data_IF_617161966463
#
_entry.id   IF_617161966463
#
_cell.length_a   1.000
_cell.length_b   1.000
_cell.length_c   1.000
_cell.angle_alpha   90.00
_cell.angle_beta   90.00
_cell.angle_gamma   90.00
#
_symmetry.space_group_name_H-M   'P 1'
#
loop_
_entity.id
_entity.type
_entity.pdbx_description
1 polymer ?
#
# COMPACT_ATOMS: atom_id res chain seq x y z
N UNK A 1 8.24 -28.46 12.85
CA UNK A 1 8.31 -27.06 12.22
C UNK A 1 7.13 -26.17 12.57
N UNK A 2 6.95 -25.00 12.94
CA UNK A 2 5.71 -24.92 13.33
C UNK A 2 5.04 -23.86 11.98
N UNK A 3 3.66 -24.54 12.14
CA UNK A 3 2.82 -24.12 11.01
C UNK A 3 3.05 -22.71 10.40
N UNK A 4 3.13 -22.33 9.27
CA UNK A 4 3.27 -21.00 8.65
C UNK A 4 1.35 -20.90 8.28
N UNK A 5 1.14 -19.98 8.63
CA UNK A 5 -0.10 -19.30 8.89
C UNK A 5 -0.45 -18.96 6.98
N UNK A 6 -1.71 -19.13 6.88
CA UNK A 6 -2.35 -19.10 5.23
C UNK A 6 -1.49 -17.65 4.92
N UNK A 7 -1.05 -17.58 4.14
CA UNK A 7 -0.54 -16.45 3.42
C UNK A 7 -1.51 -15.60 2.34
N UNK A 8 -2.30 -16.80 1.79
CA UNK A 8 -3.40 -15.97 0.62
C UNK A 8 -3.90 -14.60 0.83
N UNK A 9 -4.56 -14.50 2.03
CA UNK A 9 -5.45 -13.23 1.97
C UNK A 9 -4.10 -11.96 2.32
N UNK A 10 -2.98 -12.14 2.72
CA UNK A 10 -1.93 -11.23 2.91
C UNK A 10 -1.52 -10.63 2.06
N UNK A 11 -1.73 -12.09 1.06
CA UNK A 11 -0.92 -11.50 -0.37
C UNK A 11 -1.76 -10.92 -1.24
N UNK A 12 -2.67 -11.49 -0.95
CA UNK A 12 -3.90 -10.43 -1.69
C UNK A 12 -3.92 -9.30 -1.15
N UNK A 13 -4.01 -8.94 -0.63
CA UNK A 13 -3.93 -7.33 0.00
C UNK A 13 -3.30 -6.71 -0.24
N UNK A 14 -1.89 -7.38 -0.18
CA UNK A 14 -0.58 -6.11 -0.28
C UNK A 14 -0.12 -6.48 -1.99
N UNK A 15 -0.74 -6.95 -2.82
CA UNK A 15 -1.05 -7.19 -4.56
C UNK A 15 -1.89 -6.39 -4.97
N UNK A 16 -2.70 -6.72 -4.54
CA UNK A 16 -3.98 -5.50 -4.85
C UNK A 16 -4.09 -4.46 -4.23
N UNK A 17 -3.52 -3.94 -3.16
CA UNK A 17 -2.87 -2.48 -3.24
C UNK A 17 -1.77 -2.14 -3.58
N UNK A 18 -0.73 -2.64 -3.87
CA UNK A 18 0.48 -2.73 -4.94
C UNK A 18 0.11 -2.14 -6.49
N UNK A 19 -0.87 -2.99 -6.89
CA UNK A 19 -1.40 -3.03 -7.99
C UNK A 19 -2.04 -1.21 -8.41
N UNK A 20 -3.19 -1.28 -7.34
CA UNK A 20 -4.11 -0.10 -7.01
C UNK A 20 -2.75 1.48 -7.15
N UNK A 21 -1.85 0.99 -6.49
CA UNK A 21 -0.91 2.94 -6.38
C UNK A 21 -0.32 2.72 -7.37
N UNK A 22 0.19 1.35 -8.24
CA UNK A 22 0.76 1.60 -9.52
C UNK A 22 -0.28 2.19 -10.58
N UNK A 23 -1.63 1.69 -10.50
CA UNK A 23 -2.60 2.40 -11.44
C UNK A 23 -3.13 3.73 -11.22
N UNK A 24 -2.96 3.91 -9.61
CA UNK A 24 -3.34 5.80 -9.47
C UNK A 24 -2.15 6.65 -9.79
N UNK A 25 -0.82 6.25 -9.71
CA UNK A 25 0.68 6.35 -10.15
C UNK A 25 0.28 7.01 -11.66
N UNK A 26 -0.20 5.39 -12.67
CA UNK A 26 0.40 6.00 -14.36
C UNK A 26 -1.02 6.64 -14.35
N UNK A 27 -1.82 6.88 -13.68
CA UNK A 27 -3.05 7.78 -14.50
C UNK A 27 -2.65 9.62 -13.71
N UNK A 28 -1.86 9.42 -12.77
CA UNK A 28 -1.42 10.70 -11.87
C UNK A 28 -0.19 11.53 -13.12
N UNK A 29 0.47 10.27 -13.39
CA UNK A 29 1.59 10.52 -14.50
C UNK A 29 0.96 10.55 -15.71
N UNK A 30 -0.25 10.44 -16.44
CA UNK A 30 -0.96 10.89 -17.74
C UNK A 30 -1.63 12.38 -17.72
N UNK A 31 -2.46 12.30 -16.66
CA UNK A 31 -3.48 13.70 -16.33
C UNK A 31 -2.55 15.32 -16.29
N UNK A 32 -0.93 14.75 -15.67
CA UNK A 32 -0.17 15.95 -15.85
C UNK A 32 0.72 16.00 -17.04
N UNK A 33 0.21 15.14 -18.14
CA UNK A 33 1.24 15.57 -19.24
C UNK A 33 2.59 15.11 -19.31
N UNK A 34 2.94 13.58 -18.64
CA UNK A 34 4.40 13.41 -18.10
C UNK A 34 4.79 14.41 -17.30
N UNK A 35 4.62 15.63 -17.37
CA UNK A 35 5.15 16.57 -16.62
C UNK A 35 5.94 16.70 -14.90
N UNK A 36 5.12 15.87 -14.43
CA UNK A 36 4.72 15.24 -12.39
C UNK A 36 4.65 14.12 -12.35
N UNK A 37 5.79 13.25 -12.31
CA UNK A 37 6.39 11.92 -12.28
C UNK A 37 6.29 11.77 -10.95
N UNK A 38 6.19 12.60 -9.56
CA UNK A 38 6.09 12.18 -8.73
C UNK A 38 5.01 11.15 -8.39
N UNK A 39 4.01 11.39 -8.76
CA UNK A 39 3.00 10.23 -8.57
C UNK A 39 2.98 8.70 -9.39
N UNK A 40 3.69 8.23 -10.18
CA UNK A 40 4.38 7.59 -11.01
C UNK A 40 5.63 6.71 -10.59
N UNK A 41 6.26 7.73 -9.88
CA UNK A 41 7.26 6.98 -8.83
C UNK A 41 6.90 6.34 -7.70
N UNK A 42 6.07 7.20 -6.76
CA UNK A 42 5.31 6.83 -5.37
C UNK A 42 4.41 5.56 -5.91
N UNK A 43 3.92 5.51 -7.07
CA UNK A 43 3.10 4.39 -7.25
C UNK A 43 3.77 3.42 -8.24
N UNK A 44 4.16 3.63 -8.24
CA UNK A 44 5.61 2.24 -8.76
C UNK A 44 6.21 1.81 -7.67
N UNK A 45 6.92 2.32 -7.26
CA UNK A 45 8.28 2.23 -5.87
C UNK A 45 7.53 1.69 -5.03
N UNK A 46 6.03 1.87 -4.78
CA UNK A 46 5.11 1.62 -3.88
C UNK A 46 4.46 0.27 -4.11
N UNK A 47 3.81 -0.09 -5.42
CA UNK A 47 3.69 -1.39 -5.93
C UNK A 47 4.83 -2.38 -5.96
N UNK A 48 5.82 -2.04 -6.01
CA UNK A 48 6.90 -2.36 -5.68
C UNK A 48 6.96 -3.37 -4.62
N UNK A 49 7.14 -2.60 -4.01
CA UNK A 49 7.77 -2.87 -2.32
C UNK A 49 6.60 -3.40 -1.67
N UNK A 50 5.32 -3.81 -2.07
CA UNK A 50 3.98 -4.00 -1.71
C UNK A 50 3.97 -5.27 -2.04
N UNK A 51 4.59 -5.78 -3.67
CA UNK A 51 4.74 -6.80 -3.83
C UNK A 51 5.85 -7.73 -3.47
N UNK A 52 7.01 -6.73 -3.45
CA UNK A 52 8.17 -8.13 -2.46
C UNK A 52 7.66 -8.53 -1.31
N UNK A 53 6.96 -7.37 -0.33
CA UNK A 53 6.09 -7.67 1.14
C UNK A 53 5.50 -8.91 0.33
N UNK A 54 4.50 -9.22 -0.19
CA UNK A 54 3.82 -10.02 -0.46
C UNK A 54 4.31 -11.42 -0.81
N UNK A 55 5.73 -11.40 -2.04
CA UNK A 55 6.30 -12.56 -2.34
C UNK A 55 7.04 -12.89 -0.83
N UNK A 56 6.98 -12.25 0.17
CA UNK A 56 7.67 -12.71 1.18
C UNK A 56 6.90 -13.56 1.94
N UNK A 57 5.79 -13.31 2.11
CA UNK A 57 4.31 -13.80 2.70
C UNK A 57 3.96 -15.65 2.30
N UNK A 58 4.48 -15.32 0.76
CA UNK A 58 4.14 -17.13 0.19
C UNK A 58 5.76 -18.12 0.56
N UNK A 59 6.78 -17.00 0.99
CA UNK A 59 8.37 -17.68 1.18
C UNK A 59 8.43 -18.72 1.88
N UNK A 60 7.38 -19.58 1.97
CA UNK A 60 7.39 -20.58 3.14
C UNK A 60 7.91 -20.95 4.53
N UNK A 61 8.51 -19.83 4.68
CA UNK A 61 9.16 -19.95 5.99
C UNK A 61 7.86 -18.92 6.91
N UNK A 62 8.00 -19.15 8.42
CA UNK A 62 7.23 -18.45 9.59
C UNK A 62 7.84 -17.26 9.74
N UNK A 63 9.26 -16.72 9.41
CA UNK A 63 9.94 -15.38 9.68
C UNK A 63 10.02 -14.48 8.21
N UNK A 64 9.81 -15.32 7.18
CA UNK A 64 10.21 -14.48 6.31
C UNK A 64 8.51 -13.83 5.60
N UNK A 65 7.56 -14.58 6.48
CA UNK A 65 5.89 -13.87 6.55
C UNK A 65 5.68 -12.86 7.20
N UNK A 66 6.31 -13.21 8.87
CA UNK A 66 6.40 -12.19 9.51
C UNK A 66 6.94 -10.57 9.23
N UNK A 67 7.96 -11.08 8.39
CA UNK A 67 8.85 -9.86 7.90
C UNK A 67 7.87 -9.01 6.67
N UNK A 68 7.26 -9.76 5.79
CA UNK A 68 6.74 -9.43 5.10
C UNK A 68 4.77 -8.63 5.57
N UNK A 69 4.76 -9.20 6.53
CA UNK A 69 3.70 -8.81 7.14
C UNK A 69 3.65 -7.42 7.63
N UNK A 70 4.67 -7.63 8.40
CA UNK A 70 5.14 -6.29 9.25
C UNK A 70 5.50 -4.85 8.25
N UNK A 71 6.59 -5.23 7.60
CA UNK A 71 6.59 -4.38 6.35
C UNK A 71 5.65 -3.84 5.93
N UNK A 72 5.08 -4.89 4.91
CA UNK A 72 3.74 -4.35 4.49
C UNK A 72 2.59 -3.58 5.10
N UNK A 73 2.78 -3.71 6.29
CA UNK A 73 2.22 -2.98 7.13
C UNK A 73 2.72 -1.79 7.24
N UNK A 74 3.62 -1.35 7.81
CA UNK A 74 4.43 -0.39 8.26
C UNK A 74 4.52 0.72 6.91
N UNK A 75 4.73 -0.12 5.63
CA UNK A 75 4.50 0.68 4.19
C UNK A 75 3.11 1.17 4.13
N UNK A 76 1.87 0.46 4.27
CA UNK A 76 0.63 0.94 3.75
C UNK A 76 0.54 1.89 5.17
N UNK A 77 0.83 1.96 6.39
CA UNK A 77 0.78 3.16 7.41
C UNK A 77 1.55 4.26 6.63
N UNK A 78 2.73 4.44 5.97
CA UNK A 78 3.51 5.47 5.72
C UNK A 78 2.54 5.72 4.25
N UNK A 79 2.39 5.49 3.49
CA UNK A 79 1.38 5.91 2.49
C UNK A 79 0.11 6.38 2.68
N UNK A 80 -0.58 5.97 3.54
CA UNK A 80 -1.72 6.54 4.04
C UNK A 80 -1.06 8.01 5.07
N UNK A 81 -0.04 8.00 5.65
CA UNK A 81 0.34 9.33 6.10
C UNK A 81 0.56 10.45 5.06
N UNK A 82 1.53 9.88 4.06
CA UNK A 82 2.40 10.75 2.95
C UNK A 82 1.00 11.29 2.10
N UNK A 83 0.31 9.95 1.53
CA UNK A 83 -0.95 10.76 0.90
C UNK A 83 -1.93 11.83 1.25
N UNK A 84 -1.96 11.12 2.87
CA UNK A 84 -2.80 12.21 3.48
C UNK A 84 -2.17 13.87 3.43
N UNK A 85 -1.37 13.56 4.26
CA UNK A 85 -0.12 14.96 3.78
C UNK A 85 -0.17 15.74 2.83
N UNK A 86 0.18 14.83 1.22
CA UNK A 86 -0.06 15.74 0.20
C UNK A 86 -1.51 16.11 -0.48
N UNK A 87 -2.71 15.36 0.22
CA UNK A 87 -3.57 15.90 -0.17
C UNK A 87 -4.26 17.25 0.71
N UNK A 88 -4.35 16.67 2.31
CA UNK A 88 -4.17 18.14 3.02
C UNK A 88 -2.64 19.36 2.12
N UNK A 89 -2.33 19.20 1.36
CA UNK A 89 -1.32 20.67 1.07
C UNK A 89 -1.71 20.87 0.00
N UNK A 90 -2.67 20.10 -0.82
CA UNK A 90 -3.06 20.49 -2.30
C UNK A 90 -4.49 20.99 -2.14
N UNK A 91 -5.17 20.88 -0.93
CA UNK A 91 -6.39 21.57 -0.56
C UNK A 91 -6.55 23.07 -0.73
N UNK A 92 -7.31 23.86 -1.60
CA UNK A 92 -7.65 25.13 -1.85
C UNK A 92 -6.20 25.41 -2.43
N UNK A 93 -5.56 25.14 -2.93
CA UNK A 93 -4.21 25.23 -3.99
C UNK A 93 -4.84 25.43 -5.55
N UNK A 94 -5.22 26.26 -6.27
CA UNK A 94 -5.60 26.19 -7.54
C UNK A 94 -4.75 25.60 -8.42
N UNK A 95 -2.90 25.90 -8.28
CA UNK A 95 -1.87 24.86 -8.60
C UNK A 95 -1.74 23.88 -8.68
N UNK A 96 -1.97 22.57 -7.74
CA UNK A 96 -2.77 21.94 -7.57
C UNK A 96 -4.10 20.64 -7.53
N UNK A 97 -4.71 21.55 -7.91
CA UNK A 97 -6.31 21.23 -7.96
C UNK A 97 -6.37 19.88 -8.54
N UNK A 98 -5.62 19.94 -9.74
CA UNK A 98 -6.17 18.10 -10.49
C UNK A 98 -5.44 17.10 -9.44
N UNK A 99 -4.47 17.10 -8.87
CA UNK A 99 -3.92 16.36 -8.32
C UNK A 99 -4.27 15.69 -6.76
N UNK A 100 -5.36 16.85 -6.08
CA UNK A 100 -5.98 16.87 -4.93
C UNK A 100 -7.11 15.67 -4.83
N UNK A 101 -7.94 15.11 -6.14
CA UNK A 101 -8.62 14.06 -5.69
C UNK A 101 -7.87 13.08 -5.85
N UNK A 102 -6.87 12.72 -6.71
CA UNK A 102 -5.89 11.44 -6.63
C UNK A 102 -5.45 11.18 -5.70
N UNK A 103 -5.03 12.00 -4.67
CA UNK A 103 -4.24 11.60 -3.31
C UNK A 103 -5.46 11.25 -2.78
N UNK A 104 -6.20 11.91 -2.54
CA UNK A 104 -7.51 11.66 -1.43
C UNK A 104 -7.88 10.18 -2.16
N UNK A 105 -8.00 10.06 -3.55
CA UNK A 105 -8.31 8.11 -3.56
C UNK A 105 -7.24 7.32 -2.93
N UNK A 106 -5.96 7.87 -3.44
CA UNK A 106 -4.40 6.45 -2.97
C UNK A 106 -4.71 7.04 -1.24
N UNK A 107 -5.23 7.88 -0.34
CA UNK A 107 -4.98 7.77 1.09
C UNK A 107 -6.15 6.87 1.55
N UNK A 108 -7.00 7.43 0.91
CA UNK A 108 -8.47 5.88 1.14
C UNK A 108 -8.47 4.82 0.83
N UNK A 109 -7.79 4.39 -0.57
CA UNK A 109 -7.16 2.78 -1.01
C UNK A 109 -6.11 2.46 -0.03
N UNK A 110 -4.93 3.48 0.67
CA UNK A 110 -4.10 2.85 1.68
C UNK A 110 -4.84 2.65 3.18
N UNK A 111 -5.81 3.57 3.23
CA UNK A 111 -6.48 3.26 4.98
C UNK A 111 -7.25 2.04 4.52
N UNK A 112 -7.75 1.93 3.28
CA UNK A 112 -8.70 0.59 3.42
C UNK A 112 -7.82 -0.68 3.27
N UNK A 113 -6.83 -0.79 2.51
CA UNK A 113 -5.81 -1.91 2.62
C UNK A 113 -5.06 -2.19 3.67
N UNK A 114 -5.04 -1.05 5.02
CA UNK A 114 -4.57 -1.37 6.12
C UNK A 114 -5.64 -1.72 7.27
N UNK A 115 -6.68 -1.74 6.76
CA UNK A 115 -7.91 -2.26 7.41
C UNK A 115 -8.01 -3.64 7.60
N UNK A 116 -7.83 -3.89 5.86
CA UNK A 116 -7.56 -5.51 5.73
C UNK A 116 -6.79 -6.07 6.09
N UNK A 117 -5.68 -5.45 6.17
CA UNK A 117 -4.21 -6.30 6.83
C UNK A 117 -4.46 -6.64 8.22
N UNK A 118 -5.05 -5.63 8.85
CA UNK A 118 -5.17 -5.77 10.18
C UNK A 118 -6.42 -6.59 10.80
N UNK A 119 -7.74 -6.69 9.65
CA UNK A 119 -8.55 -7.58 9.68
C UNK A 119 -7.69 -9.58 9.51
N UNK A 120 -7.15 -9.59 8.16
CA UNK A 120 -6.45 -10.76 7.89
C UNK A 120 -4.88 -11.05 8.26
N UNK A 121 -4.49 -10.54 9.45
CA UNK A 121 -3.18 -10.87 10.16
C UNK A 121 -3.79 -11.79 10.77
N UNK A 122 -2.85 -12.89 11.14
CA UNK A 122 -2.98 -14.21 11.93
C UNK A 122 -2.90 -13.40 13.31
N UNK A 123 -4.05 -13.29 14.44
CA UNK A 123 -3.82 -13.33 15.53
C UNK A 123 -2.52 -14.64 16.27
N UNK A 124 -2.41 -14.18 16.95
CA UNK A 124 -1.79 -15.16 18.11
C UNK A 124 -2.61 -16.01 19.25
N UNK A 125 -2.86 -17.07 18.91
CA UNK A 125 -3.19 -17.78 19.71
C UNK A 125 -3.26 -17.88 21.17
N UNK A 126 -4.54 -16.84 21.51
CA UNK A 126 -4.38 -16.75 23.10
C UNK A 126 -4.43 -18.24 24.02
N UNK A 127 -3.30 -18.17 24.78
CA UNK A 127 -3.46 -19.34 25.27
C UNK A 127 -4.18 -19.18 26.33
N UNK A 128 -5.76 -20.26 26.24
CA UNK A 128 -5.99 -21.15 27.36
C UNK A 128 -5.43 -21.60 27.97
#
# INVERSE_FOLDING_TARGET
MADVPNAAPVACVLAGHGLFLLGCGWYGAKISGWTAMHSLYAGAGGGAALGVCGLLTVGGTRKLYMIGVHVGLLLQLAFSAVFGLQAWRSYGVPAKADRFPLFVVMCGGSVLALGLMRAFKPKAKEKK
#
